data_IF_479539008679
#
_entry.id   IF_479539008679
#
_cell.length_a   1.000
_cell.length_b   1.000
_cell.length_c   1.000
_cell.angle_alpha   90.00
_cell.angle_beta   90.00
_cell.angle_gamma   90.00
#
_symmetry.space_group_name_H-M   'P 1'
#
loop_
_entity.id
_entity.type
_entity.pdbx_description
1 polymer ?
#
# COMPACT_ATOMS: atom_id res chain seq x y z
N UNK A 1 -3.08 3.53 16.18
CA UNK A 1 -2.04 3.90 17.34
C UNK A 1 -1.97 3.00 18.18
N UNK A 2 -2.81 2.56 19.20
CA UNK A 2 -3.41 2.10 20.55
C UNK A 2 -2.26 0.58 20.42
N UNK A 3 -2.25 0.27 18.92
CA UNK A 3 -1.31 -1.35 18.47
C UNK A 3 0.01 -1.23 18.64
N UNK A 4 0.47 0.28 18.14
CA UNK A 4 1.84 0.40 17.40
C UNK A 4 1.89 -0.53 16.34
N UNK A 5 0.80 -0.22 15.56
CA UNK A 5 0.94 -1.25 14.06
C UNK A 5 1.29 0.05 12.86
N UNK A 6 2.11 0.22 12.10
CA UNK A 6 2.46 0.54 10.86
C UNK A 6 1.90 -0.12 9.73
N UNK A 7 1.16 0.91 8.76
CA UNK A 7 0.55 0.49 7.86
C UNK A 7 1.20 1.75 6.68
N UNK A 8 0.91 1.23 5.07
CA UNK A 8 1.03 1.58 3.97
C UNK A 8 0.56 0.88 3.27
N UNK A 9 0.12 2.01 2.38
CA UNK A 9 -1.22 2.10 1.10
C UNK A 9 -1.36 3.02 0.28
N UNK A 10 -1.74 2.51 -0.57
CA UNK A 10 -1.55 3.42 -2.06
C UNK A 10 -3.10 4.27 -2.04
N UNK A 11 -3.16 5.23 -2.12
CA UNK A 11 -4.31 6.17 -2.40
C UNK A 11 -4.52 7.14 -4.05
N UNK A 12 -5.76 6.94 -4.36
CA UNK A 12 -5.70 8.02 -5.60
C UNK A 12 -4.95 9.19 -4.86
N UNK A 13 -4.79 9.90 -6.64
CA UNK A 13 -3.73 11.26 -6.80
C UNK A 13 -4.48 12.26 -6.04
N UNK A 14 -4.08 13.58 -5.44
CA UNK A 14 -3.93 14.24 -4.90
C UNK A 14 -5.37 15.34 -5.49
N UNK A 15 -5.41 15.17 -7.06
CA UNK A 15 -6.39 15.63 -7.76
C UNK A 15 -7.84 14.93 -7.52
N UNK A 16 -7.73 13.71 -7.45
CA UNK A 16 -9.20 12.96 -6.99
C UNK A 16 -9.43 13.41 -5.62
N UNK A 17 -11.28 12.89 -6.28
CA UNK A 17 -12.03 13.17 -4.73
C UNK A 17 -11.70 11.65 -4.04
N UNK A 18 -10.51 11.60 -3.31
CA UNK A 18 -10.87 10.42 -2.01
C UNK A 18 -9.68 11.20 -0.75
N UNK A 19 -9.53 10.55 -0.32
CA UNK A 19 -8.96 10.32 0.81
C UNK A 19 -7.90 11.48 1.18
N UNK A 20 -7.04 11.73 -0.01
CA UNK A 20 -5.84 12.74 -0.11
C UNK A 20 -6.70 13.95 -0.45
N UNK A 21 -7.76 14.29 -1.09
CA UNK A 21 -8.80 15.45 -1.33
C UNK A 21 -8.44 16.58 -0.33
N UNK A 22 -9.09 17.69 -0.96
CA UNK A 22 -8.79 18.66 -0.18
C UNK A 22 -7.52 19.11 0.97
N UNK A 23 -6.67 18.53 0.95
CA UNK A 23 -5.38 19.23 1.80
C UNK A 23 -4.71 20.43 0.77
N UNK A 24 -3.95 20.75 1.58
CA UNK A 24 -2.86 21.91 0.65
C UNK A 24 -2.16 21.21 0.42
N UNK A 25 -1.48 20.60 -0.84
CA UNK A 25 -0.07 20.28 -1.28
C UNK A 25 0.93 21.34 -1.71
N UNK A 26 2.30 21.22 -1.96
CA UNK A 26 2.92 21.82 -2.28
C UNK A 26 3.08 21.91 -3.58
N UNK A 27 3.28 22.92 -4.59
CA UNK A 27 3.29 23.04 -6.04
C UNK A 27 4.10 22.22 -6.57
N UNK A 28 4.87 20.88 -6.98
CA UNK A 28 5.96 20.07 -6.84
C UNK A 28 4.99 18.57 -7.32
N UNK A 29 6.16 17.79 -7.72
CA UNK A 29 5.71 16.43 -8.70
C UNK A 29 5.75 15.65 -7.73
N UNK A 30 6.92 15.46 -6.36
CA UNK A 30 6.98 14.69 -5.67
C UNK A 30 7.43 16.01 -4.38
N UNK A 31 6.65 14.76 -2.85
CA UNK A 31 6.33 15.15 -1.82
C UNK A 31 6.23 14.23 -0.96
N UNK A 32 6.93 14.92 0.14
CA UNK A 32 6.66 14.06 1.50
C UNK A 32 5.94 15.31 2.89
N UNK A 33 4.92 14.61 3.21
CA UNK A 33 4.53 15.87 3.50
C UNK A 33 3.50 14.93 5.24
N UNK A 34 3.33 15.66 6.31
CA UNK A 34 2.70 15.07 7.54
C UNK A 34 1.35 15.84 7.46
N UNK A 35 0.45 15.23 7.37
CA UNK A 35 -0.64 15.26 7.42
C UNK A 35 -1.42 15.25 8.60
N UNK A 36 -2.25 15.97 9.27
CA UNK A 36 -3.07 16.28 11.05
C UNK A 36 -4.92 16.32 10.73
N UNK A 37 -5.74 15.51 10.76
CA UNK A 37 -6.68 15.35 10.70
C UNK A 37 -7.39 15.10 12.19
N UNK A 38 -8.36 15.93 12.18
CA UNK A 38 -9.85 15.66 13.00
C UNK A 38 -10.83 14.84 12.59
N UNK A 39 -11.18 13.57 13.03
CA UNK A 39 -12.36 13.03 12.68
C UNK A 39 -13.61 13.26 13.39
N UNK A 40 -14.72 13.40 12.98
CA UNK A 40 -15.74 14.02 13.48
C UNK A 40 -17.27 13.22 12.80
N UNK A 41 -18.30 12.95 13.25
CA UNK A 41 -19.05 12.28 13.44
C UNK A 41 -20.32 12.79 13.62
N UNK A 42 -20.39 14.28 13.68
CA UNK A 42 -21.50 15.37 13.83
C UNK A 42 -21.12 16.59 12.95
N UNK A 43 -22.33 17.10 12.16
CA UNK A 43 -21.83 18.58 11.75
C UNK A 43 -22.60 19.38 12.31
N UNK A 44 -22.40 19.13 13.73
CA UNK A 44 -22.83 20.77 14.48
C UNK A 44 -21.41 21.83 14.26
N UNK A 45 -21.43 22.80 14.18
CA UNK A 45 -20.60 24.05 13.94
C UNK A 45 -19.87 24.36 15.40
N UNK A 46 -20.62 23.54 16.50
CA UNK A 46 -19.56 23.72 17.61
C UNK A 46 -18.19 23.11 18.12
N UNK A 47 -17.90 22.37 17.23
CA UNK A 47 -17.02 21.61 17.14
C UNK A 47 -15.66 22.16 16.84
N UNK A 48 -14.79 22.66 17.61
CA UNK A 48 -13.33 23.08 17.72
C UNK A 48 -12.03 21.98 16.96
N UNK A 49 -11.48 22.29 16.07
CA UNK A 49 -10.47 22.09 15.73
C UNK A 49 -9.27 23.09 15.73
N UNK A 50 -8.00 21.90 15.93
CA UNK A 50 -6.74 22.34 16.50
C UNK A 50 -6.23 22.95 15.48
N UNK A 51 -5.77 23.95 15.14
CA UNK A 51 -5.04 24.77 14.17
C UNK A 51 -4.21 23.95 13.56
N UNK A 52 -3.41 23.60 12.58
CA UNK A 52 -2.92 23.26 11.32
C UNK A 52 -3.72 21.63 11.70
N UNK A 53 -4.95 21.16 11.78
CA UNK A 53 -5.84 20.44 11.58
C UNK A 53 -7.01 20.26 10.22
N UNK A 54 -6.87 19.71 9.70
CA UNK A 54 -8.27 19.15 8.34
C UNK A 54 -9.44 18.74 9.33
N UNK A 55 -10.46 19.03 9.26
CA UNK A 55 -11.78 18.67 9.54
C UNK A 55 -12.41 17.44 8.54
N UNK A 56 -12.21 16.25 9.42
CA UNK A 56 -13.31 15.04 8.10
C UNK A 56 -14.15 14.29 8.84
N UNK A 57 -15.42 14.67 7.77
CA UNK A 57 -16.34 13.95 8.58
C UNK A 57 -16.35 12.90 8.10
N UNK A 58 -16.77 11.22 9.09
CA UNK A 58 -16.77 9.94 9.16
C UNK A 58 -18.84 9.44 8.59
N UNK A 59 -18.99 9.56 7.71
CA UNK A 59 -20.48 8.88 7.81
C UNK A 59 -20.99 7.62 8.46
N UNK A 60 -22.19 7.62 8.89
CA UNK A 60 -22.83 6.47 9.55
C UNK A 60 -22.15 5.59 9.29
N UNK A 61 -22.75 5.24 8.39
CA UNK A 61 -22.40 3.94 7.35
C UNK A 61 -20.64 3.72 7.67
N UNK A 62 -19.93 4.34 7.97
CA UNK A 62 -18.21 3.81 7.68
C UNK A 62 -18.62 3.25 9.26
N UNK A 63 -17.89 2.25 9.48
CA UNK A 63 -17.34 1.39 10.42
C UNK A 63 -16.04 2.09 10.97
N UNK A 64 -16.53 2.84 12.07
CA UNK A 64 -15.32 3.51 13.00
C UNK A 64 -16.23 3.95 14.38
N UNK A 65 -15.22 2.73 15.30
CA UNK A 65 -16.01 2.70 16.82
C UNK A 65 -15.45 3.53 17.57
N UNK A 66 -14.48 4.76 17.05
CA UNK A 66 -13.82 5.52 18.35
C UNK A 66 -14.53 7.09 18.76
N UNK A 67 -15.58 7.37 17.43
CA UNK A 67 -16.65 8.36 17.75
C UNK A 67 -18.07 8.24 17.51
N UNK A 68 -18.94 8.18 18.57
CA UNK A 68 -20.42 7.59 18.32
C UNK A 68 -20.77 8.82 17.03
N UNK A 69 -21.61 8.06 16.78
CA UNK A 69 -22.25 9.29 15.35
C UNK A 69 -23.52 10.58 16.26
N UNK A 70 -22.94 11.16 15.73
CA UNK A 70 -24.02 12.20 16.13
C UNK A 70 -23.07 13.06 17.77
N UNK A 71 -21.80 12.33 18.12
CA UNK A 71 -21.16 12.52 19.50
C UNK A 71 -20.60 14.00 18.93
N UNK A 72 -20.09 15.06 20.05
CA UNK A 72 -19.17 16.33 19.23
C UNK A 72 -17.49 15.84 19.72
N UNK A 73 -17.49 14.33 20.17
CA UNK A 73 -16.49 13.78 20.54
C UNK A 73 -15.35 13.85 18.94
N UNK A 74 -13.80 14.18 19.09
CA UNK A 74 -13.33 14.02 18.29
C UNK A 74 -12.19 13.03 18.27
N UNK A 75 -11.90 12.61 16.92
CA UNK A 75 -10.86 11.73 16.74
C UNK A 75 -9.29 12.11 15.96
N UNK A 76 -8.25 12.61 16.86
CA UNK A 76 -7.13 13.16 16.10
C UNK A 76 -6.18 11.87 15.38
N UNK A 77 -5.97 12.56 14.11
CA UNK A 77 -4.90 11.16 13.60
C UNK A 77 -4.07 11.97 12.88
N UNK A 78 -2.61 11.57 12.67
CA UNK A 78 -1.91 12.14 11.81
C UNK A 78 -1.20 10.95 11.10
N UNK A 79 -0.67 11.29 9.40
CA UNK A 79 -0.48 10.49 8.60
C UNK A 79 0.63 10.88 7.86
N UNK A 80 1.68 10.42 6.96
CA UNK A 80 2.37 11.12 6.12
C UNK A 80 2.17 11.16 4.71
N UNK A 81 1.52 11.43 3.83
CA UNK A 81 1.60 11.43 2.19
C UNK A 81 3.14 11.96 1.27
N UNK A 82 2.97 10.81 0.98
CA UNK A 82 4.58 10.19 0.10
C UNK A 82 3.75 10.35 -1.53
N UNK A 83 4.06 11.21 -2.22
CA UNK A 83 4.12 11.13 -3.58
C UNK A 83 5.14 11.48 -4.60
N UNK A 84 5.07 11.00 -5.74
CA UNK A 84 6.20 10.11 -6.42
C UNK A 84 6.19 10.00 -7.91
N UNK A 85 6.63 10.36 -8.88
CA UNK A 85 6.54 9.93 -10.34
C UNK A 85 6.90 8.87 -10.71
N UNK A 86 5.69 7.85 -11.19
CA UNK A 86 6.08 6.75 -11.87
C UNK A 86 6.37 6.45 -12.86
N UNK A 87 5.88 7.74 -14.00
CA UNK A 87 6.29 8.00 -15.40
C UNK A 87 5.69 9.79 -15.48
N UNK A 88 6.26 9.82 -16.95
CA UNK A 88 5.96 11.62 -17.15
C UNK A 88 4.61 12.00 -16.69
N UNK A 89 3.63 11.26 -16.96
CA UNK A 89 2.32 12.21 -16.61
C UNK A 89 1.41 10.72 -15.29
N UNK A 90 2.18 10.26 -14.82
CA UNK A 90 1.38 9.27 -13.61
C UNK A 90 2.16 8.86 -12.48
N UNK A 91 1.75 9.10 -11.45
CA UNK A 91 1.83 9.84 -9.82
C UNK A 91 1.48 8.65 -9.19
N UNK A 92 2.25 8.53 -8.29
CA UNK A 92 2.13 7.47 -6.98
C UNK A 92 1.54 7.98 -5.79
N UNK A 93 0.88 8.15 -5.35
CA UNK A 93 0.43 8.59 -4.07
C UNK A 93 0.20 7.53 -2.55
N UNK A 94 1.24 7.64 -1.39
CA UNK A 94 1.33 6.50 -0.53
C UNK A 94 0.99 7.08 0.75
N UNK A 95 -0.21 6.53 1.57
CA UNK A 95 -0.40 7.16 3.28
C UNK A 95 0.31 6.08 4.13
N UNK A 96 0.92 6.47 4.72
CA UNK A 96 1.69 5.86 5.93
C UNK A 96 1.96 6.47 7.16
N UNK A 97 2.01 6.04 8.01
CA UNK A 97 2.18 6.31 9.69
C UNK A 97 3.81 5.70 9.76
N UNK A 98 4.59 5.38 8.94
CA UNK A 98 6.09 5.22 8.92
C UNK A 98 6.76 6.47 9.40
N UNK A 99 7.35 6.63 10.39
CA UNK A 99 8.45 8.03 10.96
C UNK A 99 9.26 8.17 9.90
N UNK A 100 9.31 9.34 9.49
CA UNK A 100 10.44 9.54 8.57
C UNK A 100 12.02 10.11 8.37
N UNK A 101 12.21 10.07 9.60
CA UNK A 101 13.55 9.63 10.11
C UNK A 101 14.33 8.20 9.67
N UNK A 102 13.09 6.99 10.20
CA UNK A 102 13.58 5.64 9.89
C UNK A 102 12.98 5.29 8.61
N UNK A 103 12.45 5.85 7.60
CA UNK A 103 11.51 5.52 6.13
C UNK A 103 11.98 6.55 5.73
N UNK A 104 12.71 7.47 4.93
CA UNK A 104 12.66 8.49 3.74
C UNK A 104 11.92 8.02 3.10
N UNK A 105 11.25 8.98 2.22
CA UNK A 105 10.71 9.03 0.85
C UNK A 105 10.90 7.85 -0.22
N UNK A 106 12.27 7.67 0.05
CA UNK A 106 13.16 6.66 -1.38
C UNK A 106 12.59 5.38 -0.08
N UNK A 107 13.08 5.13 0.42
CA UNK A 107 12.61 3.71 1.47
C UNK A 107 11.13 3.44 1.28
N UNK A 108 10.28 4.58 1.11
CA UNK A 108 8.66 4.30 1.09
C UNK A 108 8.59 3.95 0.00
N UNK A 109 8.90 4.37 -0.89
CA UNK A 109 9.11 4.41 -2.94
C UNK A 109 9.46 2.27 -3.20
N UNK A 110 10.48 2.38 -2.07
CA UNK A 110 10.73 1.07 -2.62
C UNK A 110 10.25 0.11 -1.63
N UNK A 111 9.35 0.39 -0.69
CA UNK A 111 8.61 -0.89 0.10
C UNK A 111 7.37 -0.80 -0.56
N UNK A 112 6.74 0.19 -1.19
CA UNK A 112 5.58 0.11 -2.10
C UNK A 112 5.97 -0.88 -3.34
N UNK A 113 7.33 -0.69 -3.90
CA UNK A 113 7.63 -1.46 -5.47
C UNK A 113 7.68 -2.68 -5.02
N UNK A 114 8.44 -3.34 -3.87
CA UNK A 114 8.24 -4.44 -3.01
C UNK A 114 6.91 -5.39 -3.15
N UNK A 115 5.78 -4.69 -3.01
CA UNK A 115 4.91 -5.33 -2.86
C UNK A 115 3.98 -5.21 -4.42
N UNK A 116 4.49 -5.08 -5.25
CA UNK A 116 4.20 -5.73 -6.44
C UNK A 116 5.23 -7.01 -6.94
N UNK A 117 6.29 -7.03 -6.29
CA UNK A 117 6.51 -8.30 -6.24
C UNK A 117 5.83 -9.43 -6.02
N UNK A 118 5.22 -9.31 -4.68
CA UNK A 118 4.06 -10.15 -3.93
C UNK A 118 3.15 -10.83 -5.33
N UNK A 119 2.66 -9.32 -6.41
CA UNK A 119 1.40 -9.49 -7.10
C UNK A 119 2.10 -10.75 -8.26
N UNK A 120 3.29 -10.11 -8.68
CA UNK A 120 4.38 -10.97 -9.40
C UNK A 120 4.05 -12.44 -9.31
N UNK A 121 4.34 -12.65 -8.56
CA UNK A 121 4.33 -14.12 -7.35
C UNK A 121 3.30 -14.38 -7.59
N UNK A 122 2.29 -14.07 -6.96
CA UNK A 122 1.14 -14.88 -6.84
C UNK A 122 0.37 -15.08 -8.41
N UNK A 123 0.70 -14.69 -9.77
CA UNK A 123 0.70 -14.53 -10.85
C UNK A 123 1.57 -15.66 -11.59
N UNK A 124 2.60 -16.00 -11.28
CA UNK A 124 3.38 -17.05 -11.23
C UNK A 124 3.46 -18.15 -10.77
N UNK A 125 2.64 -18.22 -9.45
CA UNK A 125 1.91 -19.46 -8.88
C UNK A 125 0.84 -19.98 -9.43
N UNK A 126 -0.29 -18.96 -10.07
CA UNK A 126 -1.35 -18.94 -10.70
C UNK A 126 -1.00 -19.74 -12.28
N UNK A 127 -0.60 -19.21 -12.78
CA UNK A 127 -0.14 -19.13 -14.50
C UNK A 127 1.20 -20.20 -14.50
N UNK A 128 2.41 -20.14 -14.51
CA UNK A 128 3.31 -20.23 -14.43
C UNK A 128 3.16 -21.95 -13.61
N UNK A 129 3.43 -21.49 -12.88
CA UNK A 129 3.76 -23.17 -11.61
C UNK A 129 1.75 -24.05 -11.60
N UNK A 130 0.90 -22.92 -12.23
CA UNK A 130 -0.48 -23.80 -12.57
C UNK A 130 -0.40 -24.17 -10.91
N UNK A 131 -1.47 -23.43 -9.61
CA UNK A 131 -1.89 -23.81 -8.93
C UNK A 131 -3.13 -23.95 -8.75
N UNK A 132 -3.81 -23.28 -9.98
CA UNK A 132 -5.37 -23.48 -9.86
C UNK A 132 -5.30 -25.08 -10.83
N UNK A 133 -4.62 -25.40 -11.77
CA UNK A 133 -4.99 -26.97 -12.02
C UNK A 133 -4.23 -27.94 -11.13
N UNK A 134 -5.15 -29.07 -10.63
CA UNK A 134 -5.03 -29.87 -9.76
C UNK A 134 -5.25 -31.62 -10.52
N UNK A 135 -4.08 -32.39 -10.43
CA UNK A 135 -4.77 -33.91 -11.29
C UNK A 135 -5.39 -34.19 -10.44
N UNK A 136 -4.71 -34.21 -8.79
CA UNK A 136 -5.88 -35.16 -7.95
C UNK A 136 -7.20 -34.67 -7.57
N UNK A 137 -7.66 -35.86 -7.04
CA UNK A 137 -9.35 -35.58 -6.78
C UNK A 137 -9.86 -35.84 -5.14
N UNK A 138 -8.59 -36.28 -4.34
CA UNK A 138 -9.00 -35.84 -2.85
C UNK A 138 -7.84 -35.25 -2.32
N UNK A 139 -8.76 -34.96 -0.79
CA UNK A 139 -8.44 -33.21 -0.56
C UNK A 139 -6.79 -33.61 0.29
N UNK A 140 -6.42 -34.70 0.35
CA UNK A 140 -5.41 -34.83 1.00
C UNK A 140 -3.95 -34.69 -0.02
N UNK A 141 -4.46 -35.40 -0.85
CA UNK A 141 -3.73 -34.94 -2.47
C UNK A 141 -3.22 -33.98 -3.45
N UNK A 142 -4.50 -33.27 -3.28
CA UNK A 142 -4.67 -31.71 -3.80
C UNK A 142 -3.73 -31.47 -3.08
N UNK A 143 -3.82 -31.05 -1.46
CA UNK A 143 -2.94 -31.00 -0.83
C UNK A 143 -1.16 -30.69 -0.78
N UNK A 144 -0.99 -32.35 -0.94
CA UNK A 144 0.33 -32.55 -1.40
C UNK A 144 0.86 -31.63 -2.64
N UNK A 145 0.07 -31.73 -4.06
CA UNK A 145 0.27 -31.15 -5.20
C UNK A 145 0.60 -29.95 -4.35
N UNK A 146 -0.34 -28.93 -4.12
CA UNK A 146 -0.10 -27.46 -3.40
C UNK A 146 1.34 -27.33 -2.60
N UNK A 147 1.23 -28.37 -1.93
CA UNK A 147 2.85 -28.08 -1.67
C UNK A 147 4.37 -28.57 -2.67
N UNK A 148 4.06 -29.32 -2.99
CA UNK A 148 5.21 -29.82 -4.05
C UNK A 148 5.49 -28.40 -4.96
N UNK A 149 4.72 -27.90 -5.14
CA UNK A 149 4.14 -26.84 -5.87
C UNK A 149 5.33 -25.81 -5.62
N UNK A 150 4.48 -25.59 -4.50
CA UNK A 150 5.02 -24.35 -3.43
C UNK A 150 6.68 -24.48 -3.01
N UNK A 151 7.19 -25.96 -2.86
CA UNK A 151 8.08 -26.19 -2.48
C UNK A 151 9.18 -26.11 -3.87
N UNK A 152 9.04 -26.51 -5.13
CA UNK A 152 9.51 -26.30 -6.16
C UNK A 152 9.36 -24.66 -6.81
N UNK A 153 8.46 -24.28 -7.14
CA UNK A 153 8.31 -22.64 -6.95
C UNK A 153 10.04 -21.90 -6.26
N UNK A 154 10.11 -22.54 -4.76
CA UNK A 154 10.49 -21.46 -3.83
C UNK A 154 11.97 -21.77 -4.26
N UNK A 155 12.35 -23.50 -4.68
CA UNK A 155 13.84 -23.61 -5.50
C UNK A 155 14.07 -23.22 -6.80
N UNK A 156 12.68 -22.64 -7.50
CA UNK A 156 13.46 -22.02 -8.58
C UNK A 156 13.61 -20.67 -8.56
N UNK A 157 12.97 -19.97 -7.77
CA UNK A 157 13.08 -18.84 -7.15
C UNK A 157 14.19 -18.56 -6.58
N UNK A 158 14.76 -19.07 -5.76
CA UNK A 158 16.09 -19.08 -4.97
C UNK A 158 17.48 -19.23 -5.92
N UNK A 159 17.23 -20.61 -7.02
CA UNK A 159 18.00 -20.53 -7.92
C UNK A 159 18.18 -19.16 -8.69
N UNK A 160 17.27 -18.96 -9.38
CA UNK A 160 17.07 -17.82 -10.36
C UNK A 160 17.98 -16.11 -9.42
N UNK A 161 17.40 -15.98 -8.00
CA UNK A 161 18.04 -14.95 -7.56
C UNK A 161 19.29 -15.08 -7.28
N UNK A 162 20.28 -16.25 -7.42
CA UNK A 162 21.78 -16.52 -7.38
C UNK A 162 22.21 -16.85 -8.78
N UNK A 163 21.47 -16.59 -9.79
CA UNK A 163 22.14 -17.20 -10.61
C UNK A 163 22.87 -15.50 -11.32
N UNK A 164 24.09 -16.04 -11.96
CA UNK A 164 24.83 -15.15 -12.26
C UNK A 164 24.43 -14.62 -13.81
N UNK A 165 23.50 -13.85 -14.25
CA UNK A 165 23.50 -13.81 -15.63
C UNK A 165 24.62 -12.94 -16.16
N UNK A 166 25.47 -13.18 -17.00
CA UNK A 166 26.22 -12.68 -17.92
C UNK A 166 25.65 -12.01 -18.84
N UNK A 167 25.30 -10.38 -19.03
CA UNK A 167 24.58 -9.83 -20.13
C UNK A 167 26.14 -9.44 -21.15
N UNK A 168 24.74 -10.54 -21.92
CA UNK A 168 25.72 -10.79 -23.35
C UNK A 168 25.36 -9.41 -24.66
N UNK A 169 25.93 -8.80 -25.06
CA UNK A 169 25.69 -8.02 -26.31
C UNK A 169 24.74 -8.18 -27.23
N UNK A 170 23.22 -8.24 -26.47
CA UNK A 170 22.09 -8.83 -26.91
C UNK A 170 21.06 -7.64 -27.65
N UNK A 171 20.22 -7.50 -28.30
CA UNK A 171 19.04 -6.62 -28.71
C UNK A 171 18.35 -6.50 -27.97
N UNK A 172 17.59 -7.66 -27.31
CA UNK A 172 17.27 -7.85 -26.01
C UNK A 172 17.72 -7.49 -24.23
N UNK A 173 16.71 -6.77 -23.46
CA UNK A 173 17.06 -7.44 -22.10
C UNK A 173 15.75 -7.54 -21.61
N UNK A 174 16.60 -9.30 -21.44
CA UNK A 174 15.61 -10.09 -19.79
C UNK A 174 15.93 -9.60 -19.23
N UNK A 175 14.58 -9.30 -18.68
CA UNK A 175 13.95 -8.60 -16.92
C UNK A 175 14.28 -10.43 -16.45
N UNK A 176 14.99 -10.69 -15.69
CA UNK A 176 14.68 -11.79 -14.61
C UNK A 176 13.66 -11.36 -12.97
#
# INVERSE_FOLDING_TARGET
>A
KEKGQYFLFRTKDIHSKGLVGNFEFPDADSFDIQVNVTLVRSHKKKISIKEGYYKRFVDAAASFDYVAYGSLDTYDLSFRIVRFPISDDSYECIVTNLPSDEFPSEQIKLLYYARWAIEGSFRKLKYTVGLSNFHAYKPEYIKQEIWAKLIAYNITETLINHAIIEKGNTKYEYKV
#
